data_IF_687742647069
#
_entry.id   IF_687742647069
#
_cell.length_a   1.000
_cell.length_b   1.000
_cell.length_c   1.000
_cell.angle_alpha   90.00
_cell.angle_beta   90.00
_cell.angle_gamma   90.00
#
_symmetry.space_group_name_H-M   'P 1'
#
loop_
_entity.id
_entity.type
_entity.pdbx_description
1 polymer ?
#
# COMPACT_ATOMS: atom_id res chain seq x y z
N UNK A 1 12.05 -12.02 3.66
CA UNK A 1 11.72 -11.03 4.62
C UNK A 1 12.12 -10.52 5.34
N UNK A 2 12.95 -10.12 6.38
CA UNK A 2 13.49 -10.05 7.40
C UNK A 2 12.66 -9.38 8.82
N UNK A 3 11.97 -8.21 8.52
CA UNK A 3 11.53 -7.65 9.43
C UNK A 3 10.24 -6.77 9.21
N UNK A 4 9.26 -6.37 9.56
CA UNK A 4 8.19 -5.85 9.44
C UNK A 4 7.83 -4.36 10.41
N UNK A 5 7.06 -3.25 10.26
CA UNK A 5 6.88 -2.50 11.04
C UNK A 5 5.63 -1.90 10.12
N UNK A 6 5.02 -1.12 11.33
CA UNK A 6 3.57 -0.32 10.64
C UNK A 6 3.50 0.74 11.93
N UNK A 7 2.87 1.58 11.22
CA UNK A 7 2.53 3.36 11.74
C UNK A 7 1.28 3.89 11.21
N UNK A 8 0.51 4.30 11.98
CA UNK A 8 -1.19 4.24 11.87
C UNK A 8 -1.38 6.05 12.90
N UNK A 9 -1.53 6.78 12.53
CA UNK A 9 -2.04 7.99 13.37
C UNK A 9 -2.68 7.55 14.63
N UNK A 10 -2.52 8.65 15.66
CA UNK A 10 -3.50 7.86 17.01
C UNK A 10 -4.95 8.55 16.68
N UNK A 11 -5.04 9.50 15.78
CA UNK A 11 -6.43 10.34 16.22
C UNK A 11 -7.68 9.09 15.12
N UNK A 12 -8.41 8.98 15.96
CA UNK A 12 -9.63 7.16 15.53
C UNK A 12 -10.82 8.36 14.64
N UNK A 13 -11.29 8.01 13.28
CA UNK A 13 -12.56 8.42 13.22
C UNK A 13 -13.72 8.08 12.61
N UNK A 14 -14.57 7.54 13.68
CA UNK A 14 -15.32 6.70 13.55
C UNK A 14 -16.39 7.03 12.33
N UNK A 15 -17.23 6.54 12.36
CA UNK A 15 -18.28 6.42 11.31
C UNK A 15 -19.63 7.70 11.69
N UNK A 16 -19.78 7.24 12.96
CA UNK A 16 -20.86 8.50 13.50
C UNK A 16 -19.97 9.91 13.01
N UNK A 17 -18.40 10.19 13.21
CA UNK A 17 -18.22 11.30 13.21
C UNK A 17 -18.42 11.91 12.31
N UNK A 18 -18.64 11.14 11.39
CA UNK A 18 -18.62 11.58 9.21
C UNK A 18 -20.42 11.93 9.60
N UNK A 19 -21.65 11.67 10.57
CA UNK A 19 -22.61 12.32 10.45
C UNK A 19 -22.96 14.00 9.27
N UNK A 20 -22.05 14.89 9.86
CA UNK A 20 -22.27 16.01 8.92
C UNK A 20 -22.34 15.63 7.45
N UNK A 21 -21.80 14.64 7.29
CA UNK A 21 -22.11 14.46 5.35
C UNK A 21 -23.23 13.54 5.01
N UNK A 22 -24.32 14.24 5.96
CA UNK A 22 -25.85 13.40 5.90
C UNK A 22 -25.55 11.68 5.77
N UNK A 23 -24.74 11.18 5.93
CA UNK A 23 -24.72 9.44 5.80
C UNK A 23 -24.72 8.94 7.15
N UNK A 24 -25.84 7.51 6.92
CA UNK A 24 -25.81 6.74 7.98
C UNK A 24 -24.41 5.99 8.38
N UNK A 25 -24.19 5.61 9.44
CA UNK A 25 -23.14 5.07 9.95
C UNK A 25 -23.35 3.69 9.02
N UNK A 26 -24.21 2.98 9.25
CA UNK A 26 -24.40 1.54 9.18
C UNK A 26 -24.37 1.65 7.09
N UNK A 27 -24.55 2.67 6.94
CA UNK A 27 -24.52 2.69 5.19
C UNK A 27 -22.68 2.58 5.12
N UNK A 28 -22.34 3.39 5.35
CA UNK A 28 -20.54 3.38 5.01
C UNK A 28 -20.28 2.24 5.36
N UNK A 29 -20.47 1.16 6.60
CA UNK A 29 -20.29 0.31 6.92
C UNK A 29 -20.72 -0.92 5.73
N UNK A 30 -21.98 -1.15 5.89
CA UNK A 30 -22.40 -1.79 4.52
C UNK A 30 -22.24 -1.99 3.14
N UNK A 31 -20.99 -0.70 3.00
CA UNK A 31 -21.08 -0.39 1.58
C UNK A 31 -19.47 -0.54 1.44
N UNK A 32 -18.77 -0.46 2.04
CA UNK A 32 -17.14 -0.31 2.62
C UNK A 32 -16.96 -0.96 3.22
N UNK A 33 -17.09 -2.10 4.04
CA UNK A 33 -16.58 -2.75 5.42
C UNK A 33 -15.88 -1.89 6.46
N UNK A 34 -15.52 -0.73 6.35
CA UNK A 34 -14.98 0.24 6.96
C UNK A 34 -15.94 0.99 8.30
N UNK A 35 -15.66 0.52 9.76
CA UNK A 35 -16.25 1.12 10.85
C UNK A 35 -15.41 2.63 11.19
N UNK A 36 -13.96 2.31 10.72
CA UNK A 36 -12.95 3.75 11.62
C UNK A 36 -11.71 3.74 10.85
N UNK A 37 -11.46 4.87 10.32
CA UNK A 37 -9.77 5.26 10.09
C UNK A 37 -9.13 6.09 11.12
N UNK A 38 -8.34 5.98 10.42
CA UNK A 38 -7.01 6.94 11.38
C UNK A 38 -6.36 8.02 10.21
N UNK A 39 -6.75 9.37 11.08
CA UNK A 39 -6.41 10.64 10.02
C UNK A 39 -4.90 11.58 10.84
N UNK A 40 -4.07 11.76 9.99
CA UNK A 40 -3.09 12.79 10.23
C UNK A 40 -3.36 14.13 10.74
N UNK A 41 -2.39 14.15 12.28
CA UNK A 41 -2.70 15.57 12.48
C UNK A 41 -1.98 16.76 11.81
N UNK A 42 -2.51 17.94 11.60
CA UNK A 42 -2.31 18.82 10.17
C UNK A 42 -0.27 19.01 10.84
N UNK A 43 0.11 19.01 11.14
CA UNK A 43 1.64 19.08 11.43
C UNK A 43 2.11 17.28 10.87
N UNK A 44 1.30 16.55 10.79
CA UNK A 44 2.00 15.48 10.61
C UNK A 44 1.70 15.03 8.93
N UNK A 45 3.40 14.77 8.35
CA UNK A 45 3.47 14.63 6.99
C UNK A 45 3.59 13.00 6.71
N UNK A 46 3.70 12.35 4.87
CA UNK A 46 3.67 11.10 4.78
C UNK A 46 5.36 10.60 5.28
N UNK A 47 6.55 11.39 5.36
CA UNK A 47 7.65 11.21 5.82
C UNK A 47 7.49 10.51 7.41
N UNK A 48 6.46 11.56 8.97
CA UNK A 48 6.73 11.04 9.91
C UNK A 48 6.01 9.30 10.14
N UNK A 49 5.21 9.54 9.42
CA UNK A 49 4.60 7.86 9.24
C UNK A 49 5.25 7.03 8.83
N UNK A 50 6.11 7.19 7.49
CA UNK A 50 7.57 6.06 6.99
C UNK A 50 8.73 6.26 8.10
N UNK A 51 8.46 6.99 8.61
CA UNK A 51 9.93 7.23 9.47
C UNK A 51 9.60 6.26 10.64
N UNK A 52 8.12 6.33 11.31
CA UNK A 52 7.80 5.14 12.42
C UNK A 52 7.42 4.24 11.87
N UNK A 53 7.09 3.83 10.80
CA UNK A 53 6.85 2.31 10.07
C UNK A 53 8.29 1.75 9.82
N UNK A 54 9.53 2.55 9.53
CA UNK A 54 10.44 2.01 9.47
C UNK A 54 11.10 1.92 10.64
N UNK A 55 11.25 2.55 11.94
CA UNK A 55 11.67 2.31 13.31
C UNK A 55 11.09 1.09 13.61
N UNK A 56 9.50 1.17 13.27
CA UNK A 56 9.36 -0.41 14.30
C UNK A 56 9.71 -1.57 13.77
N UNK A 57 9.94 -1.16 12.13
CA UNK A 57 10.59 -2.70 11.50
C UNK A 57 12.06 -3.18 12.30
N UNK A 58 12.92 -1.82 12.24
CA UNK A 58 14.36 -1.68 12.69
C UNK A 58 14.49 -2.20 14.00
N UNK A 59 13.32 -1.75 15.04
CA UNK A 59 13.69 -2.29 15.95
C UNK A 59 13.25 -3.84 16.44
N UNK A 60 12.97 -4.43 15.25
CA UNK A 60 13.01 -5.90 15.32
C UNK A 60 14.47 -6.27 15.37
N UNK A 61 14.98 -5.70 14.40
CA UNK A 61 16.47 -6.07 13.57
C UNK A 61 17.55 -4.93 13.50
N UNK A 62 17.53 -4.45 14.89
CA UNK A 62 18.35 -3.12 14.95
C UNK A 62 19.87 -3.49 14.44
N UNK A 63 20.48 -4.40 14.49
CA UNK A 63 21.61 -5.22 13.31
C UNK A 63 21.71 -4.76 12.25
N UNK A 64 20.07 -4.57 11.53
CA UNK A 64 20.41 -4.33 10.36
C UNK A 64 20.54 -2.78 9.86
N UNK A 65 20.71 -1.73 10.76
CA UNK A 65 19.88 -0.27 9.97
C UNK A 65 21.77 0.33 9.49
N UNK A 66 22.90 0.28 9.74
CA UNK A 66 23.88 0.33 9.34
C UNK A 66 23.74 -0.65 8.04
N UNK A 67 23.24 -1.68 7.58
CA UNK A 67 23.22 -2.45 6.74
C UNK A 67 22.29 -1.71 5.26
N UNK A 68 21.51 -1.39 5.41
CA UNK A 68 20.56 -0.44 4.65
C UNK A 68 21.45 -0.20 3.68
N UNK A 69 21.14 -0.19 2.31
CA UNK A 69 22.26 0.15 1.45
C UNK A 69 20.92 0.26 -0.39
N UNK A 70 19.36 0.77 0.33
CA UNK A 70 18.87 0.61 -0.44
C UNK A 70 17.06 1.23 0.19
N UNK A 71 16.96 2.49 -0.36
CA UNK A 71 15.53 2.95 0.25
C UNK A 71 14.61 2.86 -0.59
N UNK A 72 13.42 2.63 -0.74
CA UNK A 72 12.36 2.51 -1.87
C UNK A 72 10.89 3.13 -1.46
N UNK A 73 10.29 4.15 -1.47
CA UNK A 73 9.12 4.26 -0.83
C UNK A 73 7.95 4.60 -1.95
N UNK A 74 6.82 3.70 -1.61
CA UNK A 74 5.61 3.85 -2.16
C UNK A 74 5.13 4.92 -2.10
N UNK A 75 4.33 6.25 -2.37
CA UNK A 75 3.37 6.64 -2.26
C UNK A 75 3.12 8.16 -3.20
N UNK A 76 1.94 8.49 -3.10
CA UNK A 76 1.27 9.40 -4.07
C UNK A 76 0.97 10.81 -3.29
N UNK A 77 1.40 11.11 -1.65
CA UNK A 77 0.69 11.76 -1.12
C UNK A 77 2.75 12.29 -0.60
N UNK A 78 3.71 12.35 -1.30
CA UNK A 78 4.74 12.81 -0.86
C UNK A 78 4.82 14.40 -0.41
N UNK A 79 5.81 14.35 0.67
CA UNK A 79 5.56 15.83 1.62
C UNK A 79 5.96 17.20 1.06
N UNK A 80 6.49 16.39 -0.62
CA UNK A 80 6.90 17.50 -1.11
C UNK A 80 7.25 17.21 -2.90
N UNK A 81 6.95 18.03 -3.72
CA UNK A 81 7.12 17.49 -5.41
C UNK A 81 8.73 17.69 -5.56
N UNK A 82 9.80 17.79 -4.32
CA UNK A 82 11.06 18.23 -4.43
C UNK A 82 11.64 17.96 -3.37
N UNK A 83 12.75 17.74 -2.28
CA UNK A 83 13.25 16.33 -2.60
C UNK A 83 12.16 15.64 -2.46
N UNK A 84 12.42 13.96 -2.78
CA UNK A 84 11.71 12.94 -2.44
C UNK A 84 11.76 12.40 -1.50
N UNK A 85 10.48 12.45 -0.87
CA UNK A 85 9.79 11.88 0.58
C UNK A 85 11.25 10.76 1.13
N UNK A 86 11.25 9.88 0.08
CA UNK A 86 12.19 9.05 0.44
C UNK A 86 13.57 9.41 0.86
N UNK A 87 13.92 10.41 0.81
CA UNK A 87 15.66 11.41 0.82
C UNK A 87 15.21 11.94 2.61
N UNK A 88 14.31 12.46 3.00
CA UNK A 88 13.65 12.80 3.97
C UNK A 88 13.61 11.67 5.38
N UNK A 89 13.36 10.63 4.37
CA UNK A 89 13.07 9.00 5.55
C UNK A 89 14.17 8.68 5.53
N UNK A 90 15.21 9.00 4.98
CA UNK A 90 16.47 8.29 4.76
C UNK A 90 17.86 8.98 5.59
N UNK A 91 17.40 10.51 5.56
CA UNK A 91 18.53 11.70 6.75
C UNK A 91 17.74 11.47 8.14
N UNK A 92 16.41 10.82 8.01
CA UNK A 92 15.97 11.17 9.58
C UNK A 92 15.89 9.98 10.36
N UNK A 93 16.60 8.42 9.56
CA UNK A 93 16.64 7.34 10.15
C UNK A 93 18.38 7.52 10.15
N UNK A 94 18.95 8.14 9.49
CA UNK A 94 20.07 8.05 9.58
C UNK A 94 21.09 7.26 8.92
N UNK A 95 20.60 6.77 7.68
CA UNK A 95 20.66 5.67 6.72
C UNK A 95 21.44 6.22 5.28
N UNK A 96 22.85 5.52 5.27
CA UNK A 96 23.61 5.96 4.21
C UNK A 96 23.42 5.49 2.89
N UNK A 97 22.19 5.43 2.16
CA UNK A 97 21.80 4.73 1.27
C UNK A 97 21.27 5.46 -0.26
N UNK A 98 21.04 5.32 -1.18
CA UNK A 98 20.09 5.63 -2.34
C UNK A 98 18.85 5.58 -1.99
N UNK A 99 17.76 6.60 -2.19
CA UNK A 99 16.61 6.86 -1.78
C UNK A 99 15.95 6.99 -2.64
N UNK A 100 14.44 6.42 -2.99
CA UNK A 100 13.52 7.26 -4.14
C UNK A 100 12.57 6.60 -3.73
N UNK A 101 11.39 7.63 -4.49
CA UNK A 101 9.81 7.61 -4.54
C UNK A 101 9.63 6.92 -5.34
N UNK A 102 8.37 6.11 -5.39
CA UNK A 102 7.85 5.33 -6.62
C UNK A 102 6.26 5.36 -6.54
N UNK A 103 5.66 5.97 -7.46
CA UNK A 103 4.18 6.59 -7.96
C UNK A 103 3.59 6.06 -8.35
N UNK A 104 2.73 4.82 -7.69
CA UNK A 104 1.80 3.91 -8.46
C UNK A 104 0.65 4.10 -7.96
N UNK A 105 -0.08 5.28 -7.25
CA UNK A 105 -1.49 5.37 -6.10
C UNK A 105 -1.17 4.04 -5.25
N UNK A 106 -2.79 3.26 -5.32
CA UNK A 106 -2.87 2.45 -3.94
C UNK A 106 -1.78 1.08 -4.55
N UNK A 107 -1.42 0.88 -5.76
CA UNK A 107 0.04 -0.05 -6.06
C UNK A 107 1.14 0.23 -5.98
N UNK A 108 1.39 1.62 -5.13
CA UNK A 108 2.45 1.64 -4.54
C UNK A 108 3.55 0.87 -4.43
N UNK A 109 3.23 0.49 -2.97
CA UNK A 109 4.02 -0.45 -1.62
C UNK A 109 4.44 -1.64 -3.48
N UNK A 110 3.38 -2.13 -4.20
CA UNK A 110 3.57 -3.71 -4.53
C UNK A 110 5.13 -3.34 -5.74
N UNK A 111 4.71 -2.03 -6.39
CA UNK A 111 6.18 -1.18 -7.46
C UNK A 111 6.76 -1.40 -6.38
N UNK A 112 7.24 -0.69 -5.35
CA UNK A 112 8.11 -0.30 -4.30
C UNK A 112 8.70 -1.61 -4.03
N UNK A 113 7.94 -2.95 -3.60
CA UNK A 113 8.59 -4.31 -3.34
C UNK A 113 9.03 -4.87 -4.66
N UNK A 114 8.61 -4.91 -5.89
CA UNK A 114 9.31 -5.49 -7.18
C UNK A 114 10.73 -4.84 -7.32
N UNK A 115 10.61 -3.43 -7.38
CA UNK A 115 11.80 -2.46 -7.38
C UNK A 115 12.66 -2.97 -6.61
N UNK A 116 12.64 -3.32 -5.38
CA UNK A 116 13.56 -3.37 -4.53
C UNK A 116 13.69 -4.89 -4.56
N UNK A 117 13.37 -5.82 -5.05
CA UNK A 117 13.61 -7.29 -5.19
C UNK A 117 14.09 -7.56 -6.42
N UNK A 118 14.13 -6.94 -7.77
CA UNK A 118 14.94 -6.75 -8.47
C UNK A 118 16.58 -6.17 -8.31
N UNK A 119 16.95 -4.92 -7.34
CA UNK A 119 17.84 -4.65 -7.12
C UNK A 119 18.76 -5.80 -6.49
N UNK A 120 18.09 -6.55 -5.30
CA UNK A 120 18.42 -7.49 -4.61
C UNK A 120 18.66 -9.01 -5.03
N UNK A 121 17.82 -9.18 -6.17
CA UNK A 121 18.48 -10.03 -7.21
C UNK A 121 19.43 -9.95 -8.30
N UNK A 122 19.73 -8.83 -9.01
CA UNK A 122 20.46 -8.31 -9.15
C UNK A 122 22.09 -8.17 -8.69
N UNK A 123 21.82 -8.17 -7.45
CA UNK A 123 23.00 -8.05 -6.51
C UNK A 123 23.65 -6.83 -6.41
N UNK A 124 22.79 -5.71 -6.83
CA UNK A 124 22.67 -4.21 -7.06
C UNK A 124 22.67 -3.68 -5.15
N UNK A 125 21.88 -4.63 -4.37
CA UNK A 125 21.66 -4.11 -2.86
C UNK A 125 21.86 -5.67 -1.99
N UNK A 126 21.84 -5.25 -1.09
CA UNK A 126 21.84 -6.89 -0.05
C UNK A 126 20.70 -6.64 1.17
N UNK A 127 20.59 -5.31 1.22
CA UNK A 127 19.50 -4.89 2.38
C UNK A 127 18.74 -3.78 1.64
N UNK A 128 17.32 -3.97 1.38
CA UNK A 128 16.23 -2.95 1.13
C UNK A 128 15.51 -2.84 2.18
N UNK A 129 15.20 -1.18 2.30
CA UNK A 129 14.17 -0.79 2.78
C UNK A 129 12.95 -0.11 2.47
N UNK A 130 11.77 -1.12 2.16
CA UNK A 130 11.00 -0.71 1.26
C UNK A 130 9.25 -0.19 2.55
N UNK A 131 9.07 1.08 1.82
CA UNK A 131 7.85 1.43 2.31
C UNK A 131 6.67 2.11 1.75
N UNK A 132 5.54 2.05 2.38
CA UNK A 132 4.26 2.15 1.92
C UNK A 132 4.19 2.70 2.67
N UNK A 133 3.53 4.33 2.19
CA UNK A 133 3.05 5.65 3.07
C UNK A 133 2.33 6.21 2.09
N UNK A 134 0.60 6.82 3.00
CA UNK A 134 0.21 7.84 2.09
C UNK A 134 -0.50 8.63 3.23
N UNK A 135 -0.62 9.89 3.34
CA UNK A 135 -1.51 10.62 3.65
C UNK A 135 -2.62 10.97 3.01
N UNK A 136 -3.92 10.59 2.98
CA UNK A 136 -4.74 10.46 2.04
C UNK A 136 -5.54 11.29 2.48
N UNK A 137 -5.60 11.72 3.85
CA UNK A 137 -6.93 12.93 4.67
C UNK A 137 -5.95 14.40 3.88
N UNK A 138 -5.03 14.61 3.43
CA UNK A 138 -4.39 15.45 2.65
C UNK A 138 -5.40 16.08 1.66
N UNK A 139 -5.75 15.48 0.74
CA UNK A 139 -6.06 14.94 -0.70
C UNK A 139 -7.16 14.48 -1.30
N UNK A 140 -8.03 14.05 0.47
CA UNK A 140 -9.24 13.85 -0.15
C UNK A 140 -10.41 14.81 0.25
N UNK A 141 -11.30 15.10 -0.51
CA UNK A 141 -12.36 16.37 0.03
C UNK A 141 -12.96 15.99 1.41
N UNK A 142 -12.90 16.35 2.40
CA UNK A 142 -14.25 16.31 3.74
C UNK A 142 -15.11 16.60 3.79
N UNK A 143 -15.52 17.27 2.82
CA UNK A 143 -17.41 17.01 2.49
C UNK A 143 -17.69 16.32 0.88
N UNK A 144 -16.69 15.38 0.49
CA UNK A 144 -17.14 14.83 -0.56
C UNK A 144 -17.36 12.63 -0.02
N UNK A 145 -18.97 12.83 0.08
CA UNK A 145 -19.29 11.38 0.78
C UNK A 145 -18.87 10.33 -0.14
N UNK A 146 -18.53 10.21 -1.37
CA UNK A 146 -17.85 9.21 -1.71
C UNK A 146 -16.49 8.52 -2.00
N UNK A 147 -15.75 9.49 -1.52
CA UNK A 147 -14.26 9.31 -0.89
C UNK A 147 -13.93 9.68 0.33
N UNK A 148 -14.60 10.86 1.06
CA UNK A 148 -13.88 10.86 2.38
C UNK A 148 -14.15 9.81 3.39
N UNK A 149 -15.36 8.68 3.56
CA UNK A 149 -15.69 7.70 4.34
C UNK A 149 -14.58 6.21 3.91
N UNK A 150 -14.20 6.30 3.01
CA UNK A 150 -13.13 5.63 2.56
C UNK A 150 -11.73 5.54 3.15
N UNK A 151 -11.01 6.73 2.92
CA UNK A 151 -9.61 6.85 3.12
C UNK A 151 -9.15 7.27 4.81
N UNK A 152 -8.40 6.78 4.63
CA UNK A 152 -7.02 6.85 6.05
C UNK A 152 -6.15 6.63 5.37
N UNK A 153 -5.28 7.28 6.71
CA UNK A 153 -3.29 7.42 6.28
C UNK A 153 -2.77 6.64 7.17
N UNK A 154 -1.87 5.87 6.98
CA UNK A 154 -1.01 5.04 7.40
C UNK A 154 0.12 4.72 6.81
N UNK A 155 1.07 4.21 6.87
CA UNK A 155 2.64 3.68 6.86
C UNK A 155 3.01 2.01 7.20
N UNK A 156 3.59 1.36 6.41
CA UNK A 156 3.73 -0.20 6.78
C UNK A 156 5.17 -0.26 5.76
N UNK A 157 6.39 -0.52 6.48
CA UNK A 157 7.71 -0.88 6.33
C UNK A 157 8.26 -2.58 6.40
N UNK A 158 8.93 -2.76 5.30
CA UNK A 158 9.29 -4.27 5.29
C UNK A 158 11.18 -4.33 5.10
N UNK A 159 11.85 -4.65 5.82
CA UNK A 159 13.27 -5.00 5.73
C UNK A 159 13.43 -6.03 5.04
N UNK A 160 13.89 -6.14 3.21
CA UNK A 160 14.71 -7.35 2.54
C UNK A 160 15.85 -7.65 2.26
N UNK A 161 16.14 -8.66 2.81
CA UNK A 161 17.56 -9.00 2.69
C UNK A 161 17.64 -10.34 1.44
N UNK A 162 18.84 -9.64 0.70
CA UNK A 162 19.16 -10.75 -0.21
C UNK A 162 19.87 -12.04 0.25
N UNK A 163 18.87 -13.04 -0.09
CA UNK A 163 19.24 -14.36 0.39
C UNK A 163 19.86 -15.15 -0.26
N UNK A 164 21.31 -15.84 0.75
CA UNK A 164 22.08 -16.68 -0.54
C UNK A 164 21.03 -17.64 -1.18
N UNK A 165 21.77 -18.17 -1.95
CA UNK A 165 21.01 -19.24 -3.37
C UNK A 165 21.11 -20.11 -2.74
N UNK A 166 20.08 -21.13 -1.88
CA UNK A 166 19.66 -22.15 -0.79
C UNK A 166 18.97 -22.71 -2.09
N UNK A 167 19.36 -24.15 -2.90
CA UNK A 167 19.53 -25.20 -3.73
C UNK A 167 17.70 -25.80 -2.95
N UNK A 168 17.42 -26.17 -1.55
CA UNK A 168 16.57 -26.77 -1.55
C UNK A 168 15.46 -26.22 -1.45
N UNK A 169 15.24 -24.98 -1.53
CA UNK A 169 13.80 -23.84 -0.50
C UNK A 169 13.91 -22.89 -1.38
N UNK A 170 13.66 -22.42 -2.64
CA UNK A 170 13.93 -21.07 -2.84
C UNK A 170 12.75 -19.79 -2.12
N UNK A 171 13.77 -19.41 -1.71
CA UNK A 171 12.66 -18.02 -0.94
C UNK A 171 13.18 -16.58 -1.00
N UNK A 172 12.23 -15.78 -1.31
CA UNK A 172 12.03 -14.20 -1.38
C UNK A 172 10.97 -13.80 -2.76
N UNK A 173 11.17 -13.45 -3.73
CA UNK A 173 10.37 -12.98 -5.49
C UNK A 173 10.41 -14.18 -6.09
N UNK A 174 9.36 -15.43 -5.66
CA UNK A 174 9.28 -15.78 -7.01
C UNK A 174 8.74 -15.89 -7.86
N UNK A 175 8.10 -14.82 -8.20
CA UNK A 175 6.98 -14.18 -9.44
C UNK A 175 6.98 -12.76 -9.00
N UNK A 176 6.32 -12.16 -10.11
CA UNK A 176 5.78 -11.07 -10.34
C UNK A 176 5.02 -10.34 -11.59
N UNK A 177 4.67 -9.54 -11.39
CA UNK A 177 3.74 -8.86 -12.42
C UNK A 177 3.35 -7.39 -11.93
N UNK A 178 3.92 -6.38 -12.91
CA UNK A 178 3.92 -5.08 -12.92
C UNK A 178 2.76 -4.29 -14.27
N UNK A 179 1.92 -3.98 -13.77
CA UNK A 179 1.41 -3.18 -15.19
C UNK A 179 0.29 -1.74 -15.24
N UNK A 180 0.16 -1.13 -16.21
CA UNK A 180 -0.51 0.15 -16.20
C UNK A 180 -1.95 0.24 -17.44
N UNK A 181 -2.61 0.66 -17.44
CA UNK A 181 -3.72 1.87 -18.40
C UNK A 181 -4.05 2.89 -17.92
N UNK A 182 -2.97 3.59 -18.77
CA UNK A 182 -3.06 4.79 -19.07
C UNK A 182 -3.97 5.92 -19.77
N UNK A 183 -5.10 4.46 -20.37
CA UNK A 183 -6.51 4.96 -20.64
C UNK A 183 -7.41 5.61 -19.55
N UNK A 184 -7.16 4.88 -18.80
CA UNK A 184 -8.09 5.10 -17.56
C UNK A 184 -7.00 6.28 -16.31
N UNK A 185 -6.45 7.20 -16.98
CA UNK A 185 -6.13 8.09 -15.84
C UNK A 185 -6.93 9.44 -15.56
N UNK A 186 -7.58 9.41 -16.00
CA UNK A 186 -9.20 10.19 -15.26
C UNK A 186 -10.08 9.39 -14.22
N UNK A 187 -10.39 8.19 -14.18
CA UNK A 187 -11.22 7.28 -13.73
C UNK A 187 -10.58 7.74 -11.85
N UNK A 188 -9.71 8.03 -11.91
CA UNK A 188 -8.78 8.26 -10.34
C UNK A 188 -8.03 9.42 -10.32
N UNK A 189 -7.80 10.40 -9.73
CA UNK A 189 -7.27 11.64 -10.36
C UNK A 189 -6.81 12.94 -9.02
N UNK A 190 -5.88 13.57 -9.12
CA UNK A 190 -5.55 14.92 -8.22
C UNK A 190 -5.59 15.87 -9.56
N UNK A 191 -6.63 16.59 -9.79
CA UNK A 191 -6.23 17.10 -10.90
C UNK A 191 -5.19 18.76 -11.11
N UNK A 192 -5.21 18.95 -9.85
CA UNK A 192 -4.29 19.98 -9.57
C UNK A 192 -3.25 19.69 -8.88
N UNK A 193 -2.16 20.58 -8.80
CA UNK A 193 -0.85 20.48 -7.88
C UNK A 193 0.36 19.69 -9.02
N UNK A 194 0.14 19.48 -10.13
CA UNK A 194 0.70 19.16 -11.08
C UNK A 194 1.40 19.67 -12.14
N UNK A 195 2.12 19.24 -13.18
CA UNK A 195 2.46 20.54 -14.40
C UNK A 195 1.12 20.79 -15.17
N UNK A 196 0.18 20.23 -15.16
CA UNK A 196 -0.59 20.00 -16.27
C UNK A 196 -1.23 21.37 -15.86
N UNK A 197 -1.74 21.20 -14.35
CA UNK A 197 -2.55 22.04 -13.95
C UNK A 197 -2.15 22.66 -12.45
N UNK A 198 -0.94 23.82 -12.89
CA UNK A 198 -0.45 24.60 -11.65
C UNK A 198 -1.82 24.91 -10.35
N UNK A 199 -1.24 24.79 -9.37
CA UNK A 199 -2.26 25.72 -7.84
C UNK A 199 -2.59 26.92 -8.37
N UNK A 200 -3.60 27.02 -8.66
CA UNK A 200 -4.66 28.41 -8.95
C UNK A 200 -5.63 28.65 -7.41
N UNK A 201 -5.96 30.20 -7.63
CA UNK A 201 -7.39 30.40 -6.91
C UNK A 201 -8.18 29.62 -7.42
N UNK A 202 -8.39 29.91 -7.98
CA UNK A 202 -9.81 29.41 -8.87
C UNK A 202 -9.81 27.66 -8.80
N UNK A 203 -9.04 26.98 -8.96
CA UNK A 203 -8.60 25.70 -8.93
C UNK A 203 -9.17 24.90 -7.37
N UNK A 204 -8.38 25.90 -6.51
CA UNK A 204 -8.93 25.96 -5.30
C UNK A 204 -10.36 26.06 -4.74
N UNK A 205 -10.94 27.13 -5.34
CA UNK A 205 -12.05 27.26 -5.31
C UNK A 205 -13.00 26.38 -5.90
N UNK A 206 -12.43 25.28 -6.92
CA UNK A 206 -13.61 24.43 -7.60
C UNK A 206 -13.31 22.95 -6.87
N UNK A 207 -12.40 23.09 -5.66
CA UNK A 207 -11.95 21.56 -4.81
C UNK A 207 -10.91 20.63 -5.74
N UNK A 208 -10.50 21.30 -6.86
CA UNK A 208 -9.73 20.74 -8.01
C UNK A 208 -8.59 20.06 -7.35
N UNK A 209 -8.05 20.58 -5.74
CA UNK A 209 -6.64 20.02 -5.46
C UNK A 209 -7.27 18.31 -4.68
N UNK A 210 -8.40 18.29 -4.48
CA UNK A 210 -8.92 17.21 -3.97
C UNK A 210 -9.28 15.96 -4.96
N UNK A 211 -8.69 14.51 -4.80
CA UNK A 211 -9.04 13.22 -5.61
C UNK A 211 -10.49 13.11 -5.88
N UNK A 212 -10.85 13.15 -7.59
CA UNK A 212 -11.60 12.46 -8.14
C UNK A 212 -11.65 11.20 -8.62
N UNK A 213 -12.92 10.70 -8.20
CA UNK A 213 -13.16 9.34 -7.98
C UNK A 213 -14.22 8.52 -8.97
N UNK A 214 -14.47 7.71 -10.15
CA UNK A 214 -15.71 6.85 -10.86
C UNK A 214 -15.43 5.48 -9.71
N UNK A 215 -15.65 5.79 -8.59
CA UNK A 215 -15.92 4.29 -7.58
C UNK A 215 -16.44 2.92 -8.17
N UNK A 216 -17.65 3.54 -9.35
CA UNK A 216 -17.91 2.23 -10.06
C UNK A 216 -17.02 1.76 -11.40
N UNK A 217 -16.62 2.30 -12.20
CA UNK A 217 -15.39 1.86 -12.87
C UNK A 217 -14.70 1.34 -12.67
N UNK A 218 -13.95 2.15 -11.34
CA UNK A 218 -12.77 1.58 -10.49
C UNK A 218 -12.98 0.64 -9.91
N UNK A 219 -14.25 0.04 -9.07
CA UNK A 219 -14.09 -1.23 -8.65
C UNK A 219 -14.87 -2.02 -9.91
N UNK A 220 -15.17 -1.87 -10.81
CA UNK A 220 -15.50 -3.10 -11.84
C UNK A 220 -13.92 -3.88 -12.11
N UNK A 221 -13.42 -2.96 -12.83
CA UNK A 221 -11.99 -2.72 -13.46
C UNK A 221 -10.47 -3.93 -12.31
N UNK A 222 -11.55 -3.26 -10.79
CA UNK A 222 -10.70 -3.78 -9.76
C UNK A 222 -10.44 -5.71 -9.62
N UNK A 223 -11.54 -6.11 -9.08
CA UNK A 223 -12.34 -7.28 -9.18
C UNK A 223 -11.52 -8.21 -10.06
N UNK A 224 -11.78 -7.71 -11.62
CA UNK A 224 -11.59 -8.77 -12.64
C UNK A 224 -10.03 -8.23 -12.88
N UNK A 225 -9.15 -7.66 -12.81
CA UNK A 225 -8.01 -7.63 -13.16
C UNK A 225 -6.89 -8.37 -11.65
N UNK A 226 -7.56 -7.71 -10.80
CA UNK A 226 -6.62 -8.30 -9.47
C UNK A 226 -6.72 -10.05 -9.70
N UNK A 227 -8.02 -10.59 -9.91
CA UNK A 227 -7.85 -12.06 -10.52
C UNK A 227 -7.03 -12.28 -11.42
N UNK A 228 -7.12 -11.94 -12.35
CA UNK A 228 -6.47 -11.88 -13.61
C UNK A 228 -4.90 -12.18 -12.75
N UNK A 229 -4.80 -11.18 -12.56
CA UNK A 229 -3.14 -10.83 -12.32
C UNK A 229 -2.44 -11.38 -11.06
N UNK A 230 -3.55 -12.11 -9.92
CA UNK A 230 -2.79 -13.17 -9.06
C UNK A 230 -2.75 -14.33 -9.34
N UNK A 231 -3.91 -14.82 -10.47
CA UNK A 231 -3.61 -15.63 -11.32
C UNK A 231 -2.46 -16.00 -12.04
N UNK A 232 -1.77 -15.32 -12.66
CA UNK A 232 -0.93 -15.45 -13.71
C UNK A 232 0.28 -15.64 -12.67
N UNK A 233 0.48 -14.25 -11.60
CA UNK A 233 1.90 -14.68 -10.61
C UNK A 233 1.98 -15.97 -9.80
N UNK A 234 0.30 -16.50 -9.52
CA UNK A 234 0.71 -17.60 -8.71
C UNK A 234 1.06 -18.54 -9.82
N UNK A 235 0.89 -19.14 -11.05
CA UNK A 235 0.94 -19.75 -12.44
C UNK A 235 2.49 -20.07 -12.44
N UNK A 236 3.12 -18.56 -12.59
CA UNK A 236 4.44 -18.52 -12.91
C UNK A 236 5.67 -18.79 -11.34
N UNK A 237 5.27 -18.32 -10.40
CA UNK A 237 5.59 -19.02 -9.53
C UNK A 237 5.88 -20.48 -8.99
N UNK A 238 4.94 -21.77 -9.74
CA UNK A 238 5.13 -22.96 -10.10
C UNK A 238 4.57 -23.81 -8.52
N UNK A 239 4.04 -22.47 -7.77
CA UNK A 239 2.74 -22.46 -6.53
C UNK A 239 1.38 -22.68 -6.79
N UNK A 240 0.53 -23.81 -6.44
CA UNK A 240 -0.54 -23.58 -6.63
C UNK A 240 -1.37 -22.66 -5.59
N UNK A 241 -2.54 -22.31 -5.78
CA UNK A 241 -3.42 -21.51 -5.32
C UNK A 241 -3.74 -21.87 -3.84
N UNK A 242 -3.76 -23.20 -3.54
CA UNK A 242 -4.39 -23.72 -3.01
C UNK A 242 -2.69 -23.63 -1.55
N UNK A 243 -1.50 -23.51 -2.11
CA UNK A 243 -0.28 -23.44 -1.47
C UNK A 243 -0.07 -22.22 -0.75
N UNK A 244 -0.94 -21.16 -1.54
CA UNK A 244 -0.60 -20.01 -0.73
C UNK A 244 -1.47 -19.72 0.64
N UNK A 245 -0.18 -19.52 1.63
CA UNK A 245 -0.63 -19.66 3.13
C UNK A 245 -1.50 -18.29 3.10
N UNK A 246 -1.18 -17.06 3.30
CA UNK A 246 -1.92 -15.77 2.78
C UNK A 246 -1.84 -15.43 1.85
N UNK A 247 -3.12 -14.56 1.18
CA UNK A 247 -2.92 -13.59 0.02
C UNK A 247 -3.34 -11.78 0.76
N UNK A 248 -2.90 -11.01 0.92
CA UNK A 248 -2.80 -9.77 1.68
C UNK A 248 -2.49 -8.28 0.00
N UNK A 249 -4.25 -8.25 -0.08
CA UNK A 249 -4.36 -7.66 -1.38
C UNK A 249 -4.73 -5.78 -0.87
N UNK A 250 -4.27 -4.90 -1.54
CA UNK A 250 -4.87 -3.63 -1.21
C UNK A 250 -6.13 -3.76 -0.47
N UNK A 251 -6.13 -3.16 0.51
CA UNK A 251 -7.05 -2.82 1.28
C UNK A 251 -8.26 -1.57 1.10
N UNK A 252 -8.89 -1.91 0.03
CA UNK A 252 -9.56 -0.50 -0.74
C UNK A 252 -11.42 -0.27 -0.50
N UNK A 253 -11.67 -1.32 -0.45
CA UNK A 253 -13.54 -1.87 -0.21
C UNK A 253 -13.71 -3.60 0.43
N UNK A 254 -14.06 -3.52 1.38
CA UNK A 254 -14.37 -5.50 1.90
C UNK A 254 -14.99 -5.89 0.29
N UNK A 255 -15.80 -5.70 -0.31
CA UNK A 255 -16.17 -5.79 -0.98
C UNK A 255 -16.03 -6.55 -2.72
N UNK A 256 -14.78 -5.83 -2.60
CA UNK A 256 -13.25 -5.76 -3.89
C UNK A 256 -12.49 -7.02 -3.06
N UNK A 257 -12.65 -7.45 -1.79
CA UNK A 257 -11.56 -8.67 -1.15
C UNK A 257 -12.28 -9.52 -1.46
N UNK A 258 -14.00 -9.48 -1.31
CA UNK A 258 -14.58 -10.79 -1.30
C UNK A 258 -15.11 -11.17 -2.54
N UNK A 259 -14.82 -10.01 -3.87
CA UNK A 259 -15.40 -10.42 -5.03
C UNK A 259 -14.06 -11.21 -6.06
N UNK A 260 -12.99 -10.95 -5.28
CA UNK A 260 -11.86 -11.59 -5.82
C UNK A 260 -11.57 -12.70 -4.96
N UNK A 261 -12.09 -12.91 -3.89
CA UNK A 261 -11.89 -13.97 -3.04
C UNK A 261 -12.90 -15.10 -3.92
N UNK A 262 -14.41 -14.55 -4.01
CA UNK A 262 -14.78 -15.54 -4.59
C UNK A 262 -14.82 -15.75 -6.32
N UNK A 263 -13.91 -14.89 -6.91
CA UNK A 263 -13.62 -14.83 -8.40
C UNK A 263 -12.30 -16.67 -8.02
N UNK A 264 -11.80 -16.14 -7.18
CA UNK A 264 -10.60 -17.61 -7.07
C UNK A 264 -10.90 -18.67 -6.62
N UNK A 265 -12.32 -19.06 -5.55
CA UNK A 265 -12.51 -20.15 -5.43
C UNK A 265 -12.06 -20.25 -3.70
N UNK A 266 -11.41 -19.11 -2.93
CA UNK A 266 -10.95 -19.55 -1.55
C UNK A 266 -11.52 -19.25 -0.48
N UNK A 267 -11.37 -19.78 0.58
CA UNK A 267 -11.97 -19.50 2.11
C UNK A 267 -11.47 -18.31 1.90
N UNK A 268 -12.44 -17.59 3.26
CA UNK A 268 -12.04 -16.29 4.14
C UNK A 268 -10.52 -16.11 4.41
N UNK A 269 -10.17 -17.50 5.48
CA UNK A 269 -9.40 -17.15 6.11
C UNK A 269 -8.18 -17.42 5.37
N UNK A 270 -7.95 -17.12 4.79
CA UNK A 270 -6.62 -16.95 3.82
C UNK A 270 -6.80 -15.51 2.84
N UNK A 271 -7.64 -14.72 3.33
CA UNK A 271 -7.20 -13.28 2.98
C UNK A 271 -7.02 -12.37 3.92
N UNK A 272 -6.17 -11.67 4.47
CA UNK A 272 -6.14 -10.35 5.46
C UNK A 272 -7.39 -9.30 4.86
N UNK A 273 -7.77 -9.40 6.17
CA UNK A 273 -9.22 -7.72 6.36
C UNK A 273 -8.33 -6.90 7.50
N UNK A 274 -8.24 -5.88 7.44
CA UNK A 274 -8.00 -4.75 8.33
C UNK A 274 -8.26 -3.37 7.84
N UNK A 275 -9.00 -3.15 6.83
CA UNK A 275 -9.89 -1.81 6.29
C UNK A 275 -11.03 -1.42 7.41
N UNK A 276 -11.35 -2.47 7.72
CA UNK A 276 -12.57 -2.44 8.87
C UNK A 276 -12.36 -1.42 9.95
N UNK A 277 -10.78 -1.13 10.52
CA UNK A 277 -9.64 0.02 11.32
C UNK A 277 -9.00 1.00 10.93
N UNK A 278 -8.92 0.96 9.95
CA UNK A 278 -7.67 1.79 9.02
C UNK A 278 -8.23 2.84 7.68
N UNK A 279 -9.44 2.28 7.26
CA UNK A 279 -10.04 2.27 5.84
C UNK A 279 -9.01 1.73 4.76
N UNK A 280 -8.90 2.75 3.96
CA UNK A 280 -7.72 2.39 2.69
C UNK A 280 -6.84 3.61 2.83
N UNK A 281 -5.52 2.98 3.24
CA UNK A 281 -4.55 3.80 3.84
C UNK A 281 -3.45 3.63 2.11
N UNK A 282 -4.25 3.44 1.36
CA UNK A 282 -3.33 3.08 -0.09
C UNK A 282 -2.02 2.28 -0.35
N UNK A 283 -0.81 3.04 -0.63
CA UNK A 283 0.47 2.71 -0.72
C UNK A 283 0.67 1.62 0.80
N UNK A 284 0.40 2.15 1.93
CA UNK A 284 0.43 1.70 3.25
C UNK A 284 -0.29 0.51 3.50
N UNK A 285 -1.39 0.43 2.87
CA UNK A 285 -1.67 -0.76 3.16
C UNK A 285 -1.79 -2.17 3.24
N UNK A 286 -0.84 -2.43 1.98
CA UNK A 286 -0.42 -3.74 2.48
C UNK A 286 0.78 -4.28 3.08
N UNK A 287 1.48 -3.13 3.37
CA UNK A 287 2.49 -3.48 4.23
C UNK A 287 1.99 -3.45 5.89
N UNK A 288 0.94 -2.30 5.75
CA UNK A 288 0.40 -2.60 7.40
C UNK A 288 -0.36 -3.82 7.57
N UNK A 289 -1.17 -4.22 6.53
CA UNK A 289 -1.61 -5.96 6.83
C UNK A 289 -0.29 -6.95 6.82
N UNK A 290 0.56 -6.90 5.89
CA UNK A 290 1.65 -7.67 6.75
C UNK A 290 2.46 -7.80 7.97
N UNK A 291 2.34 -6.59 8.51
CA UNK A 291 3.11 -6.56 9.72
C UNK A 291 1.97 -6.66 10.85
N UNK A 292 0.57 -6.75 10.61
CA UNK A 292 -0.02 -7.71 11.57
C UNK A 292 0.04 -9.03 11.65
N UNK A 293 0.09 -9.44 10.02
CA UNK A 293 -0.29 -11.36 9.62
C UNK A 293 1.35 -11.70 10.55
N UNK A 294 2.26 -10.91 10.18
CA UNK A 294 3.32 -11.39 11.01
C UNK A 294 3.80 -11.25 12.18
N UNK A 295 2.69 -10.02 13.04
CA UNK A 295 2.73 -10.09 14.47
C UNK A 295 1.72 -11.21 15.19
N UNK A 296 1.20 -11.46 14.21
CA UNK A 296 -0.05 -12.66 14.88
C UNK A 296 0.47 -13.60 14.36
N UNK A 297 1.80 -14.36 14.01
CA UNK A 297 1.99 -15.58 13.59
C UNK A 297 1.43 -15.78 12.66
N UNK A 298 0.58 -15.12 11.75
CA UNK A 298 -0.21 -16.26 11.01
C UNK A 298 0.89 -16.51 9.60
N UNK A 299 1.51 -15.29 9.52
CA UNK A 299 2.90 -15.89 8.09
C UNK A 299 4.06 -15.35 9.01
N UNK A 300 5.41 -15.97 8.36
CA UNK A 300 6.23 -16.24 9.24
C UNK A 300 7.36 -17.31 8.12
N UNK A 301 8.42 -17.28 8.66
CA UNK A 301 9.40 -17.81 7.74
C UNK A 301 9.26 -19.26 6.97
N UNK A 302 9.49 -19.47 5.71
CA UNK A 302 8.58 -20.38 4.82
C UNK A 302 7.41 -20.31 4.02
N UNK A 303 6.49 -19.36 4.93
CA UNK A 303 5.07 -19.19 4.40
C UNK A 303 5.08 -18.66 2.78
N UNK A 304 4.50 -19.11 2.15
CA UNK A 304 4.01 -18.41 0.91
C UNK A 304 2.79 -17.49 0.98
N UNK A 305 3.07 -16.20 0.28
CA UNK A 305 2.25 -15.10 0.09
C UNK A 305 2.33 -14.16 -0.96
N UNK A 306 0.97 -13.93 -1.35
CA UNK A 306 0.64 -13.45 -2.91
C UNK A 306 0.24 -11.45 -1.71
N UNK A 307 0.81 -10.75 -2.72
CA UNK A 307 0.32 -9.62 -2.62
C UNK A 307 -0.19 -8.94 -3.82
N UNK A 308 -1.62 -8.13 -3.94
CA UNK A 308 -1.97 -7.89 -5.00
C UNK A 308 -2.32 -5.67 -4.49
N UNK A 309 -1.69 -5.13 -5.13
CA UNK A 309 -1.98 -3.62 -4.92
C UNK A 309 -2.50 -3.18 -6.64
N UNK A 310 -3.57 -2.59 -6.80
CA UNK A 310 -4.32 -1.78 -7.63
C UNK A 310 -4.61 -0.42 -7.54
N UNK A 311 -4.69 0.70 -8.05
CA UNK A 311 -5.25 1.63 -7.94
C UNK A 311 -4.96 3.18 -9.20
N UNK A 312 -5.32 4.54 -9.06
CA UNK A 312 -4.89 5.13 -9.79
C UNK A 312 -3.71 5.05 -11.24
N UNK A 313 -3.69 5.28 -12.02
CA UNK A 313 -3.21 5.21 -13.01
C UNK A 313 -3.80 4.97 -14.29
N UNK A 314 -4.67 3.90 -14.68
CA UNK A 314 -4.97 2.68 -13.63
C UNK A 314 -3.52 1.90 -13.64
N UNK A 315 -3.10 1.69 -12.47
CA UNK A 315 -1.67 1.14 -12.17
C UNK A 315 -1.93 -0.20 -11.17
N UNK A 316 -1.20 -1.25 -11.54
CA UNK A 316 -1.26 -2.49 -10.78
C UNK A 316 0.00 -2.97 -10.76
N UNK A 317 0.20 -3.80 -9.72
CA UNK A 317 1.05 -4.71 -9.63
C UNK A 317 0.65 -5.99 -8.29
N UNK A 318 1.42 -7.10 -8.82
CA UNK A 318 1.06 -8.60 -7.76
C UNK A 318 2.77 -9.41 -7.64
N UNK A 319 2.63 -10.16 -6.44
CA UNK A 319 3.90 -10.62 -6.37
C UNK A 319 3.51 -11.99 -5.64
N UNK A 320 4.55 -12.56 -6.02
CA UNK A 320 3.92 -13.96 -5.23
C UNK A 320 5.35 -14.21 -4.55
N UNK A 321 5.63 -14.18 -3.14
CA UNK A 321 6.59 -14.34 -1.65
C UNK A 321 6.90 -15.44 -1.12
N UNK A 322 7.95 -15.45 -1.00
CA UNK A 322 8.25 -17.16 0.44
C UNK A 322 9.30 -16.29 1.02
N UNK A 323 8.37 -16.28 2.36
CA UNK A 323 9.10 -15.73 3.68
C UNK A 323 10.02 -16.77 4.24
#
# INVERSE_FOLDING_TARGET
>A
MAAVGAAVPERVVDNVDLAHLGCDPEWILSRSGISQRRHAEADTATSDLAVAAAQAALAERPDLLDRVDLLVLGTFTPDTCIPSTACVVQARLGIEAPAMDVTAACAGFAYALVTAGQFLAAGSSDLALVIGADTNSRVVDPADLKTWPLFGDGAGAVLLERSKPDNDTPAGLLSWSLGSDGRGADLLVCPMSGSRQPVTAAGVAAGDQFMKMDGRAVFKWAIRLAEENIRQVVERSGVSLEAVDLFVLHQANLRIIEGIRGSLGLPEERFLVNLDRYGNTSSGSIPLALDEAWRAGTIGPGSTVVICGFGGGLAWGSAVWRL
#
